data_IF_206641714396
#
_entry.id   IF_206641714396
#
_cell.length_a   1.000
_cell.length_b   1.000
_cell.length_c   1.000
_cell.angle_alpha   90.00
_cell.angle_beta   90.00
_cell.angle_gamma   90.00
#
_symmetry.space_group_name_H-M   'P 1'
#
loop_
_entity.id
_entity.type
_entity.pdbx_description
1 polymer ?
#
# COMPACT_ATOMS: atom_id res chain seq x y z
N UNK A 1 7.28 36.81 14.37
CA UNK A 1 8.58 36.98 13.78
C UNK A 1 8.85 37.64 12.33
N UNK A 2 9.49 38.69 11.88
CA UNK A 2 9.51 39.31 10.77
C UNK A 2 10.41 39.02 10.27
N UNK A 3 10.74 38.43 8.90
CA UNK A 3 11.89 38.57 8.14
C UNK A 3 11.53 39.86 7.49
N UNK A 4 12.61 40.99 7.95
CA UNK A 4 13.10 41.91 7.39
C UNK A 4 13.61 41.80 6.16
N UNK A 5 13.81 42.11 5.18
CA UNK A 5 14.27 41.95 3.87
C UNK A 5 14.90 43.45 3.78
N UNK A 6 16.58 43.07 4.24
CA UNK A 6 17.63 44.21 3.63
C UNK A 6 18.46 44.02 2.85
N UNK A 7 18.08 45.01 1.34
CA UNK A 7 18.49 44.95 0.18
C UNK A 7 20.29 45.60 0.48
N UNK A 8 21.02 44.96 -0.12
CA UNK A 8 21.95 45.66 -0.73
C UNK A 8 23.40 45.75 0.07
N UNK A 9 24.54 45.63 -0.23
CA UNK A 9 25.29 45.62 -1.55
C UNK A 9 26.03 44.47 -2.77
N UNK A 10 26.18 45.10 -3.75
CA UNK A 10 27.09 43.88 -4.46
C UNK A 10 28.22 43.89 -4.48
N UNK A 11 29.18 43.05 -3.95
CA UNK A 11 30.42 42.61 -4.57
C UNK A 11 31.11 41.46 -5.22
N UNK A 12 31.62 41.89 -6.30
CA UNK A 12 32.27 40.84 -7.39
C UNK A 12 33.19 39.61 -6.39
N UNK A 13 32.73 38.19 -6.54
CA UNK A 13 33.52 37.48 -6.52
C UNK A 13 33.23 36.20 -7.08
N UNK A 14 34.43 35.77 -7.83
CA UNK A 14 34.04 34.94 -8.64
C UNK A 14 33.88 32.97 -7.80
N UNK A 15 32.81 32.49 -7.55
CA UNK A 15 32.94 31.50 -6.81
C UNK A 15 31.57 31.06 -7.10
N UNK A 16 30.89 29.84 -8.14
CA UNK A 16 29.91 29.32 -7.74
C UNK A 16 29.30 28.97 -6.75
N UNK A 17 29.35 29.99 -5.33
CA UNK A 17 28.75 29.08 -4.68
C UNK A 17 26.99 28.84 -4.17
N UNK A 18 26.75 27.89 -4.32
CA UNK A 18 25.34 27.60 -4.18
C UNK A 18 24.42 28.79 -3.39
N UNK A 19 23.41 29.45 -4.03
CA UNK A 19 22.66 29.97 -3.05
C UNK A 19 21.72 29.15 -2.00
N UNK A 20 21.80 29.16 -0.56
CA UNK A 20 21.24 28.37 0.41
C UNK A 20 19.67 29.00 0.53
N UNK A 21 19.07 28.34 -0.69
CA UNK A 21 17.63 28.47 -0.30
C UNK A 21 17.00 28.87 1.36
N UNK A 22 16.42 29.23 1.07
CA UNK A 22 15.53 30.19 2.50
C UNK A 22 14.24 28.91 1.88
N UNK A 23 14.43 28.09 1.17
CA UNK A 23 12.98 27.01 0.69
C UNK A 23 13.14 25.64 1.24
N UNK A 24 13.80 25.40 2.52
CA UNK A 24 13.50 24.45 3.63
C UNK A 24 12.96 24.87 4.76
N UNK A 25 11.90 25.36 4.63
CA UNK A 25 11.03 24.65 5.46
C UNK A 25 9.56 25.60 5.13
N UNK A 26 9.01 25.27 3.77
CA UNK A 26 7.79 25.65 3.34
C UNK A 26 7.04 24.12 3.16
N UNK A 27 7.14 23.26 4.07
CA UNK A 27 5.99 21.67 3.63
C UNK A 27 4.56 22.13 3.60
N UNK A 28 3.96 22.88 2.43
CA UNK A 28 2.92 22.69 1.90
C UNK A 28 2.36 21.03 1.83
N UNK A 29 1.95 20.69 3.00
CA UNK A 29 1.97 18.87 3.53
C UNK A 29 0.45 19.03 2.15
N UNK A 30 1.51 18.70 0.82
CA UNK A 30 0.47 18.12 -0.21
C UNK A 30 -0.15 16.97 0.07
N UNK A 31 -0.98 16.45 -0.58
CA UNK A 31 -1.73 15.43 -0.02
C UNK A 31 -1.63 14.16 -0.19
N UNK A 32 -0.93 13.14 0.21
CA UNK A 32 -0.66 11.94 -0.33
C UNK A 32 -0.93 11.20 -1.78
N UNK A 33 0.14 11.01 -2.99
CA UNK A 33 -0.27 10.40 -4.31
C UNK A 33 -1.09 8.98 -3.96
N UNK A 34 -2.10 9.16 -4.91
CA UNK A 34 -3.10 7.62 -4.83
C UNK A 34 -3.54 7.48 -5.87
N UNK A 35 -3.78 6.36 -6.15
CA UNK A 35 -4.62 5.57 -7.33
C UNK A 35 -6.41 5.60 -6.88
N UNK A 36 -6.82 6.46 -8.07
CA UNK A 36 -8.31 7.18 -7.86
C UNK A 36 -8.83 6.33 -9.24
N UNK A 37 -9.81 5.24 -8.85
CA UNK A 37 -10.76 4.52 -9.55
C UNK A 37 -11.71 3.35 -9.22
N UNK A 38 -13.11 3.49 -9.91
CA UNK A 38 -13.96 2.39 -9.54
C UNK A 38 -14.30 1.70 -10.62
N UNK A 39 -14.50 0.02 -10.34
CA UNK A 39 -15.15 -1.04 -11.08
C UNK A 39 -16.13 -1.43 -10.55
N UNK A 40 -17.52 -1.91 -11.14
CA UNK A 40 -18.10 -2.27 -10.77
C UNK A 40 -18.56 -3.65 -11.91
N UNK A 41 -18.27 -4.98 -11.35
CA UNK A 41 -18.75 -6.07 -12.07
C UNK A 41 -17.76 -6.20 -13.25
N UNK A 42 -16.44 -5.62 -13.09
CA UNK A 42 -15.79 -5.16 -14.55
C UNK A 42 -15.23 -4.18 -15.00
N UNK A 43 -16.47 -3.15 -14.67
CA UNK A 43 -16.60 -1.99 -15.92
C UNK A 43 -15.01 -1.31 -16.29
N UNK A 44 -14.28 -1.53 -14.99
CA UNK A 44 -12.85 -1.14 -15.30
C UNK A 44 -11.76 -2.41 -14.93
N UNK A 45 -11.64 -2.95 -16.50
CA UNK A 45 -10.57 -4.13 -15.81
C UNK A 45 -9.29 -3.68 -15.49
N UNK A 46 -8.90 -2.37 -15.33
CA UNK A 46 -7.28 -1.96 -15.12
C UNK A 46 -7.46 -1.30 -13.47
N UNK A 47 -8.47 -1.25 -13.41
CA UNK A 47 -8.96 -1.06 -11.51
C UNK A 47 -8.68 -2.59 -10.78
N UNK A 48 -9.12 -3.34 -11.64
CA UNK A 48 -8.65 -4.87 -10.64
C UNK A 48 -7.67 -5.03 -10.04
N UNK A 49 -7.59 -6.05 -9.67
CA UNK A 49 -6.44 -6.88 -9.50
C UNK A 49 -6.14 -7.89 -10.07
N UNK A 50 -4.81 -8.29 -10.74
CA UNK A 50 -3.29 -7.77 -10.50
C UNK A 50 -3.14 -6.29 -11.20
N UNK A 51 -2.94 -5.32 -10.06
CA UNK A 51 -3.06 -3.94 -10.53
C UNK A 51 -1.80 -3.58 -10.53
N UNK A 52 -1.40 -2.79 -12.09
CA UNK A 52 -0.35 -3.15 -13.07
C UNK A 52 -0.15 -1.11 -13.25
N UNK A 53 0.57 -0.60 -12.63
CA UNK A 53 0.32 1.15 -13.05
C UNK A 53 1.40 1.85 -13.87
N UNK A 54 1.26 0.94 -15.12
CA UNK A 54 1.65 1.41 -16.61
C UNK A 54 -0.28 1.32 -17.28
N UNK A 55 -1.12 0.91 -16.76
CA UNK A 55 -2.43 1.12 -17.02
C UNK A 55 -2.97 1.73 -16.73
N UNK A 56 -2.44 2.46 -15.79
CA UNK A 56 -3.15 3.46 -14.14
C UNK A 56 -2.25 4.79 -14.01
N UNK A 57 -1.14 5.05 -14.98
CA UNK A 57 -0.60 6.35 -15.01
C UNK A 57 -1.21 7.56 -14.87
N UNK A 58 -2.78 7.61 -15.62
CA UNK A 58 -3.58 8.22 -15.61
C UNK A 58 -4.61 8.61 -14.45
N UNK A 59 -4.77 7.99 -13.50
CA UNK A 59 -5.47 7.40 -12.17
C UNK A 59 -4.46 7.83 -11.08
N UNK A 60 -3.43 8.18 -11.32
CA UNK A 60 -2.68 8.14 -10.31
C UNK A 60 -2.77 10.18 -10.24
N UNK A 61 -3.06 10.06 -8.48
CA UNK A 61 -3.65 11.56 -8.17
C UNK A 61 -2.16 12.08 -7.02
N UNK A 62 -1.26 13.09 -7.67
CA UNK A 62 0.18 12.88 -6.87
C UNK A 62 -0.26 14.15 -5.61
N UNK A 63 -1.46 14.65 -5.63
CA UNK A 63 -1.91 15.24 -4.70
C UNK A 63 -3.26 15.29 -4.58
N UNK A 64 -3.15 14.37 -3.76
CA UNK A 64 -4.97 13.64 -4.23
C UNK A 64 -6.01 14.74 -2.66
N UNK A 65 -6.69 14.68 -2.63
CA UNK A 65 -8.15 15.71 -1.88
C UNK A 65 -9.01 15.08 -1.78
N UNK A 66 -10.01 15.81 -0.85
CA UNK A 66 -10.94 15.14 -0.52
C UNK A 66 -12.03 16.16 0.27
N UNK A 67 -13.30 16.21 -0.31
CA UNK A 67 -14.20 17.16 0.15
C UNK A 67 -14.74 16.82 1.28
N UNK A 68 -15.23 18.12 2.00
CA UNK A 68 -16.04 17.25 3.75
C UNK A 68 -17.10 17.99 3.73
N UNK A 69 -17.65 17.12 3.79
CA UNK A 69 -19.30 17.21 3.73
C UNK A 69 -19.78 18.58 3.05
N UNK A 70 -20.33 19.80 4.51
CA UNK A 70 -20.73 20.76 3.45
C UNK A 70 -19.33 22.07 3.43
N UNK A 71 -18.28 21.32 3.58
CA UNK A 71 -17.83 22.73 3.65
C UNK A 71 -16.85 22.94 2.04
N UNK A 72 -16.54 24.08 2.01
CA UNK A 72 -16.36 25.03 0.82
C UNK A 72 -14.82 24.02 0.44
N UNK A 73 -14.64 23.87 -0.92
CA UNK A 73 -13.82 23.39 -1.10
C UNK A 73 -13.20 21.72 -0.70
N UNK A 74 -11.70 21.60 -0.91
CA UNK A 74 -11.11 20.51 -0.86
C UNK A 74 -9.63 20.43 -0.19
N UNK A 75 -9.33 19.27 0.44
CA UNK A 75 -8.30 19.16 1.82
C UNK A 75 -7.55 17.94 1.21
N UNK A 76 -6.42 18.51 1.30
CA UNK A 76 -5.08 17.00 1.43
C UNK A 76 -5.56 16.09 1.95
N UNK A 77 -5.62 14.95 1.40
CA UNK A 77 -5.64 13.62 1.70
C UNK A 77 -4.85 13.17 2.83
N UNK A 78 -4.97 12.39 3.53
CA UNK A 78 -3.98 11.70 4.24
C UNK A 78 -3.34 10.04 4.14
N UNK A 79 -4.63 9.61 3.30
CA UNK A 79 -4.42 7.93 3.48
C UNK A 79 -4.98 7.70 1.84
N UNK A 80 -4.47 6.55 1.22
CA UNK A 80 -5.16 6.11 -0.08
C UNK A 80 -6.07 4.84 0.76
N UNK A 81 -7.08 4.84 0.06
CA UNK A 81 -8.19 3.50 0.09
C UNK A 81 -8.18 2.62 -0.94
N UNK A 82 -8.67 1.41 0.03
CA UNK A 82 -9.00 0.41 -1.16
C UNK A 82 -9.96 -0.26 -0.70
N UNK A 83 -11.24 -0.76 -1.44
CA UNK A 83 -12.15 -1.62 -1.19
C UNK A 83 -12.27 -2.48 -2.20
N UNK A 84 -12.54 -3.74 -1.80
CA UNK A 84 -12.69 -4.71 -2.86
C UNK A 84 -14.05 -5.91 -1.91
N UNK A 85 -14.50 -5.77 -2.88
CA UNK A 85 -15.94 -6.45 -2.38
C UNK A 85 -16.92 -7.54 -3.26
N UNK A 86 -17.56 -8.37 -2.80
CA UNK A 86 -18.50 -8.59 -3.66
C UNK A 86 -19.97 -8.51 -2.95
N UNK A 87 -21.24 -8.25 -3.94
CA UNK A 87 -22.26 -8.05 -3.13
C UNK A 87 -22.87 -9.21 -2.72
N UNK A 88 -23.46 -9.31 -1.32
CA UNK A 88 -23.95 -10.52 -0.49
C UNK A 88 -25.59 -11.27 -1.65
N UNK A 89 -26.09 -10.51 -1.78
CA UNK A 89 -27.27 -10.18 -2.84
C UNK A 89 -27.30 -10.52 -4.26
N UNK A 90 -26.04 -9.67 -5.05
CA UNK A 90 -26.51 -9.71 -6.28
C UNK A 90 -25.06 -10.72 -7.04
N UNK A 91 -23.87 -11.13 -5.81
CA UNK A 91 -22.90 -11.55 -6.32
C UNK A 91 -22.09 -10.96 -7.11
N UNK A 92 -22.19 -9.65 -7.67
CA UNK A 92 -21.31 -8.25 -8.43
C UNK A 92 -19.67 -7.84 -7.14
N UNK A 93 -19.17 -8.03 -8.09
CA UNK A 93 -17.76 -7.25 -7.66
C UNK A 93 -17.44 -6.15 -7.34
N UNK A 94 -17.27 -5.53 -6.52
CA UNK A 94 -16.73 -4.00 -6.46
C UNK A 94 -15.83 -3.69 -6.09
N UNK A 95 -14.79 -2.93 -6.79
CA UNK A 95 -13.47 -2.18 -6.80
C UNK A 95 -13.49 -0.81 -6.52
N UNK A 96 -12.92 0.05 -5.51
CA UNK A 96 -12.53 1.23 -5.41
C UNK A 96 -11.69 1.31 -4.74
N UNK A 97 -10.63 2.62 -5.56
CA UNK A 97 -9.48 3.17 -4.76
C UNK A 97 -10.20 4.37 -5.05
N UNK A 98 -9.52 5.17 -3.93
CA UNK A 98 -9.27 6.40 -3.27
C UNK A 98 -8.43 7.11 -2.99
N UNK A 99 -8.61 8.44 -2.55
CA UNK A 99 -7.64 9.27 -1.13
C UNK A 99 -9.27 9.37 -0.01
N UNK A 100 -8.23 9.67 0.97
CA UNK A 100 -9.36 9.61 2.30
C UNK A 100 -8.08 10.53 3.21
N UNK A 101 -9.04 11.50 4.17
CA UNK A 101 -8.57 12.16 5.04
C UNK A 101 -8.72 11.18 5.92
N UNK A 102 -9.83 10.24 6.27
CA UNK A 102 -9.85 9.35 7.26
C UNK A 102 -9.55 7.77 7.24
N UNK A 103 -8.97 6.55 7.91
CA UNK A 103 -8.42 5.21 7.78
C UNK A 103 -9.82 4.70 7.53
N UNK A 104 -9.69 3.34 6.80
CA UNK A 104 -10.82 2.57 6.87
C UNK A 104 -10.21 1.56 8.11
N UNK A 105 -11.17 0.75 8.46
CA UNK A 105 -10.39 -0.72 9.37
C UNK A 105 -9.77 -1.88 7.96
N UNK A 106 -8.12 -1.63 8.43
CA UNK A 106 -7.39 -2.83 7.72
C UNK A 106 -8.20 -4.33 7.72
N UNK A 107 -9.04 -4.31 7.36
CA UNK A 107 -10.00 -5.82 7.79
C UNK A 107 -10.79 -6.72 6.58
N UNK A 108 -10.70 -7.90 6.35
CA UNK A 108 -11.16 -8.43 5.62
C UNK A 108 -12.59 -9.71 6.76
N UNK A 109 -13.66 -9.61 5.77
CA UNK A 109 -14.92 -9.84 6.49
C UNK A 109 -15.75 -9.38 5.75
N UNK A 110 -17.12 -9.75 6.51
CA UNK A 110 -18.24 -9.35 5.73
C UNK A 110 -18.21 -7.41 6.50
N UNK A 111 -18.99 -6.42 5.37
CA UNK A 111 -18.97 -5.14 5.68
C UNK A 111 -20.11 -4.18 5.24
N UNK A 112 -20.77 -3.50 5.40
CA UNK A 112 -21.53 -2.90 4.86
C UNK A 112 -20.91 -0.78 3.41
N UNK A 113 -21.21 -0.81 2.92
CA UNK A 113 -21.01 0.16 2.14
C UNK A 113 -22.06 0.90 1.65
N UNK A 114 -22.22 2.34 1.45
CA UNK A 114 -23.59 2.94 0.69
C UNK A 114 -25.39 2.01 1.13
N UNK A 115 -25.22 1.33 1.99
CA UNK A 115 -26.47 0.67 2.04
C UNK A 115 -26.32 -1.14 1.57
N UNK A 116 -25.17 -1.29 0.63
CA UNK A 116 -25.21 -2.69 0.70
C UNK A 116 -24.05 -3.37 0.94
N UNK A 117 -24.57 -4.94 1.77
CA UNK A 117 -23.45 -5.82 2.49
C UNK A 117 -23.07 -6.27 1.43
N UNK A 118 -21.42 -6.67 1.50
CA UNK A 118 -20.23 -7.01 0.91
C UNK A 118 -19.38 -8.21 1.66
N UNK A 119 -18.87 -8.86 1.35
CA UNK A 119 -17.65 -9.80 1.38
C UNK A 119 -16.51 -9.43 0.72
N UNK A 120 -15.52 -9.26 1.84
CA UNK A 120 -14.41 -8.65 0.83
C UNK A 120 -13.34 -8.26 1.97
N UNK A 121 -12.64 -7.06 1.74
CA UNK A 121 -11.02 -6.58 2.23
C UNK A 121 -11.37 -5.04 2.34
N UNK A 122 -11.18 -4.32 3.13
CA UNK A 122 -11.29 -2.49 3.50
C UNK A 122 -9.77 -2.29 3.68
N UNK A 123 -9.55 -1.68 2.96
CA UNK A 123 -7.56 -1.47 3.43
C UNK A 123 -7.24 0.31 3.28
N UNK A 124 -6.12 0.90 4.38
CA UNK A 124 -5.88 1.97 4.49
C UNK A 124 -4.14 2.04 4.45
N UNK A 125 -3.43 2.92 3.86
CA UNK A 125 -2.85 3.00 3.99
C UNK A 125 -2.04 4.67 4.02
N UNK A 126 -1.14 5.32 4.17
CA UNK A 126 -0.14 6.50 4.12
C UNK A 126 1.10 6.91 3.27
N UNK A 127 1.36 6.16 2.62
CA UNK A 127 2.47 6.47 1.51
C UNK A 127 1.94 6.67 -0.04
N UNK A 128 2.84 7.49 -0.95
CA UNK A 128 2.61 7.77 -2.08
C UNK A 128 2.12 5.99 -3.14
N UNK A 129 0.96 6.02 -3.76
CA UNK A 129 1.00 4.54 -4.70
C UNK A 129 0.54 3.54 -4.10
N UNK A 130 0.27 3.58 -2.78
CA UNK A 130 0.18 2.17 -1.85
C UNK A 130 -0.78 1.34 -1.81
N UNK A 131 -2.26 2.14 -2.31
CA UNK A 131 -3.53 1.53 -2.82
C UNK A 131 -3.52 0.38 -4.11
N UNK A 132 -1.89 0.99 -5.01
CA UNK A 132 -2.03 0.04 -6.61
C UNK A 132 -1.51 -1.33 -5.72
N UNK A 133 -0.88 -1.98 -4.91
CA UNK A 133 -0.05 -2.89 -4.19
C UNK A 133 -1.29 -4.35 -3.68
N UNK A 134 -1.26 -5.39 -4.48
CA UNK A 134 -1.63 -6.44 -3.67
C UNK A 134 -0.74 -6.48 -2.81
N UNK A 135 -1.52 -6.55 -1.22
CA UNK A 135 -1.37 -6.56 -0.04
C UNK A 135 -0.89 -8.45 -0.12
N UNK A 136 0.08 -9.07 -0.33
CA UNK A 136 0.77 -10.10 -0.07
C UNK A 136 0.43 -10.13 1.61
N UNK A 137 -0.22 -11.72 1.64
CA UNK A 137 -0.63 -11.86 3.40
C UNK A 137 1.04 -12.22 3.39
N UNK A 138 1.96 -11.23 4.88
CA UNK A 138 2.87 -11.75 5.31
C UNK A 138 2.77 -12.90 6.00
N UNK A 139 2.52 -14.49 5.11
CA UNK A 139 2.56 -15.44 6.34
C UNK A 139 3.55 -15.88 6.52
N UNK A 140 4.24 -15.34 7.63
CA UNK A 140 5.63 -16.10 8.13
C UNK A 140 5.10 -17.18 8.95
N UNK A 141 5.31 -18.41 7.37
CA UNK A 141 5.57 -19.47 7.62
C UNK A 141 6.94 -19.75 8.16
N UNK A 142 7.25 -20.04 9.85
CA UNK A 142 7.71 -20.69 10.54
C UNK A 142 7.91 -22.30 10.09
N UNK A 143 8.30 -22.49 8.75
CA UNK A 143 8.68 -24.17 8.67
C UNK A 143 9.94 -24.21 9.99
N UNK A 144 9.54 -25.28 10.91
CA UNK A 144 10.30 -25.64 11.49
C UNK A 144 10.88 -26.92 10.72
N UNK A 145 12.29 -26.32 10.43
CA UNK A 145 13.00 -27.32 9.72
C UNK A 145 13.24 -28.40 10.93
N UNK A 146 12.83 -29.59 10.88
CA UNK A 146 12.79 -30.53 11.61
C UNK A 146 14.46 -31.11 10.99
N UNK A 147 15.27 -31.00 11.87
CA UNK A 147 16.44 -32.13 11.23
C UNK A 147 16.57 -33.36 12.11
N UNK A 148 16.06 -34.38 10.81
CA UNK A 148 15.90 -35.99 11.73
C UNK A 148 17.36 -36.21 11.58
N UNK A 149 17.89 -36.00 12.27
CA UNK A 149 19.51 -36.90 12.63
C UNK A 149 18.89 -38.06 12.81
N UNK A 150 18.78 -38.97 11.37
CA UNK A 150 18.49 -40.69 11.66
C UNK A 150 20.30 -40.99 12.30
N UNK A 151 20.30 -41.61 13.63
CA UNK A 151 21.52 -42.02 13.42
C UNK A 151 21.53 -43.46 13.33
N UNK A 152 22.90 -44.04 12.25
CA UNK A 152 22.82 -45.06 11.62
C UNK A 152 23.59 -46.07 12.82
N UNK A 153 22.76 -46.12 13.41
CA UNK A 153 23.33 -47.43 14.66
C UNK A 153 23.95 -48.61 13.83
N UNK A 154 24.76 -48.71 12.62
CA UNK A 154 25.05 -49.95 12.43
C UNK A 154 25.42 -51.16 12.86
N UNK A 155 24.16 -51.76 13.95
CA UNK A 155 24.23 -53.47 14.48
C UNK A 155 25.42 -54.09 13.34
N UNK A 156 26.61 -54.20 14.39
CA UNK A 156 27.44 -55.24 13.85
C UNK A 156 27.30 -56.14 14.38
N UNK A 157 26.05 -57.08 14.78
CA UNK A 157 25.69 -58.17 15.18
C UNK A 157 24.65 -58.98 14.56
N UNK A 158 25.20 -59.47 13.21
CA UNK A 158 24.95 -60.91 12.93
C UNK A 158 25.92 -61.43 11.64
N UNK A 159 27.06 -61.34 12.12
CA UNK A 159 27.67 -62.52 11.25
C UNK A 159 27.46 -64.04 11.59
N UNK A 160 26.27 -64.41 11.22
CA UNK A 160 25.60 -65.93 11.65
C UNK A 160 26.68 -66.78 10.87
N UNK A 161 27.34 -68.00 11.56
CA UNK A 161 28.18 -69.34 11.55
C UNK A 161 27.12 -70.01 10.14
N UNK A 162 27.24 -70.13 9.15
CA UNK A 162 26.15 -71.31 8.55
C UNK A 162 27.48 -71.85 7.85
N UNK A 163 27.71 -73.20 8.46
CA UNK A 163 28.83 -74.36 7.59
C UNK A 163 29.42 -75.27 8.62
N UNK A 164 28.08 -76.33 8.85
CA UNK A 164 28.55 -77.42 9.45
C UNK A 164 28.00 -78.72 8.58
N UNK A 165 28.23 -79.27 7.70
CA UNK A 165 27.98 -80.82 7.69
C UNK A 165 29.04 -80.85 6.29
#
# INVERSE_FOLDING_TARGET
MNCSKTLLPTTRDSSVGRAEDCSEYIKHQHGVGCYECHSLNGSDVHCGDPFHPAYNVKRYSPRCEQAIGNRVGKFPARYCTKIKGTNLETNEEMIVRSCSLYTLDNTCGLFKFENTRYSGCLMSCNRDACNGQPQLKAGRSTGHMAVIFASLVISTRQVFKLGLS
#
